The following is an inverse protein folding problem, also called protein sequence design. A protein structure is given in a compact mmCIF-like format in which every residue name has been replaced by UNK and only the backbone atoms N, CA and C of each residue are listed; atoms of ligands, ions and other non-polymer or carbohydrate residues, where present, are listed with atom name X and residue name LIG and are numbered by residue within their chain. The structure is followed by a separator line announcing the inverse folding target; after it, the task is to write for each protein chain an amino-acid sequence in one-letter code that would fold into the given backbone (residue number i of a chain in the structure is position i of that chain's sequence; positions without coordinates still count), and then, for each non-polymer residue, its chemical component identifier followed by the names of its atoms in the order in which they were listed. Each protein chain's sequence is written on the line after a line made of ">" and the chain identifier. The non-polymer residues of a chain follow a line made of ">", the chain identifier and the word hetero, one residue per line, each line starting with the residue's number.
data_IF_941526031750
#
_entry.id   IF_941526031750
#
_cell.length_a   1.000
_cell.length_b   1.000
_cell.length_c   1.000
_cell.angle_alpha   90.00
_cell.angle_beta   90.00
_cell.angle_gamma   90.00
#
_symmetry.space_group_name_H-M   'P 1'
#
loop_
_entity.id
_entity.type
_entity.pdbx_description
1 polymer ?
#
# COMPACT_ATOMS: atom_id res chain seq x y z
N UNK A 1 -47.14 -19.36 -0.85
CA UNK A 1 -46.62 -18.52 0.37
C UNK A 1 -45.11 -19.32 0.74
N UNK A 2 -44.18 -18.67 0.31
CA UNK A 2 -42.66 -18.96 0.08
C UNK A 2 -42.44 -18.63 1.52
N UNK A 3 -41.58 -19.28 2.39
CA UNK A 3 -41.27 -19.07 3.80
C UNK A 3 -39.21 -18.71 2.98
N UNK A 4 -38.93 -16.97 3.38
CA UNK A 4 -37.59 -17.52 3.38
C UNK A 4 -36.60 -17.58 4.57
N UNK A 5 -35.87 -18.22 4.43
CA UNK A 5 -35.07 -18.71 5.41
C UNK A 5 -33.70 -17.28 5.81
N UNK A 6 -34.10 -16.47 6.99
CA UNK A 6 -33.34 -15.56 7.17
C UNK A 6 -32.36 -16.09 8.16
N UNK A 7 -31.02 -16.11 7.40
CA UNK A 7 -29.62 -16.74 8.00
C UNK A 7 -29.60 -15.68 9.17
N UNK A 8 -28.60 -16.39 10.41
CA UNK A 8 -28.72 -15.93 11.74
C UNK A 8 -27.76 -14.48 11.64
N UNK A 9 -27.96 -13.89 12.35
CA UNK A 9 -27.41 -12.08 12.26
C UNK A 9 -26.38 -12.23 12.59
N UNK A 10 -24.85 -12.11 11.30
CA UNK A 10 -23.55 -12.23 11.63
C UNK A 10 -23.05 -11.05 12.75
N UNK A 11 -22.49 -11.20 13.71
CA UNK A 11 -22.25 -10.10 14.98
C UNK A 11 -21.91 -9.08 14.47
N UNK A 12 -21.01 -9.15 13.00
CA UNK A 12 -20.92 -7.58 13.17
C UNK A 12 -22.13 -6.78 12.75
N UNK A 13 -23.27 -7.09 12.88
CA UNK A 13 -24.74 -6.84 12.35
C UNK A 13 -25.47 -6.37 13.89
N UNK A 14 -25.07 -7.51 14.65
CA UNK A 14 -25.51 -7.23 16.04
C UNK A 14 -24.82 -6.33 16.59
N UNK A 15 -24.08 -6.20 16.58
CA UNK A 15 -23.02 -4.76 17.35
C UNK A 15 -22.49 -3.79 16.41
N UNK A 16 -23.69 -3.43 14.84
CA UNK A 16 -23.28 -2.05 14.28
C UNK A 16 -24.10 -0.72 15.15
N UNK A 17 -23.07 -0.01 15.34
CA UNK A 17 -23.72 1.66 15.63
C UNK A 17 -23.17 2.76 14.77
N UNK A 18 -24.20 3.25 14.30
CA UNK A 18 -23.84 3.87 13.01
C UNK A 18 -23.16 5.58 13.62
N UNK A 19 -23.45 5.59 14.54
CA UNK A 19 -23.03 6.63 15.25
C UNK A 19 -21.54 6.92 15.63
N UNK A 20 -21.02 5.82 16.15
CA UNK A 20 -19.88 5.23 16.24
C UNK A 20 -18.97 5.16 14.96
N UNK A 21 -19.54 3.90 13.87
CA UNK A 21 -18.96 4.11 12.49
C UNK A 21 -18.56 5.22 12.13
N UNK A 22 -19.51 6.35 11.78
CA UNK A 22 -19.28 7.63 11.33
C UNK A 22 -18.24 8.49 11.89
N UNK A 23 -17.85 8.49 13.22
CA UNK A 23 -17.19 9.26 14.15
C UNK A 23 -15.21 8.28 13.94
N UNK A 24 -15.70 7.00 13.85
CA UNK A 24 -14.51 6.35 13.57
C UNK A 24 -13.85 6.28 11.93
N UNK A 25 -15.10 6.49 11.30
CA UNK A 25 -14.43 6.84 9.42
C UNK A 25 -14.07 8.46 9.38
N UNK A 26 -14.56 9.43 10.21
CA UNK A 26 -14.06 10.49 9.86
C UNK A 26 -12.24 10.43 10.92
N UNK A 27 -12.24 9.95 11.55
CA UNK A 27 -11.09 9.99 12.51
C UNK A 27 -9.82 9.20 11.14
N UNK A 28 -10.57 8.04 10.93
CA UNK A 28 -9.31 7.96 10.14
C UNK A 28 -9.24 8.60 8.61
N UNK A 29 -10.26 9.25 8.01
CA UNK A 29 -10.22 9.92 6.88
C UNK A 29 -8.53 11.47 7.43
N UNK A 30 -8.96 11.76 8.59
CA UNK A 30 -8.07 12.66 8.93
C UNK A 30 -6.51 12.11 8.78
N UNK A 31 -6.72 10.90 9.22
CA UNK A 31 -5.25 10.37 9.36
C UNK A 31 -4.89 9.46 8.16
N UNK A 32 -5.40 9.54 7.08
CA UNK A 32 -5.46 9.00 5.61
C UNK A 32 -3.68 9.94 5.11
N UNK A 33 -3.87 11.25 5.76
CA UNK A 33 -2.44 11.86 4.55
C UNK A 33 -1.20 11.75 5.40
N UNK A 34 -1.11 11.68 6.57
CA UNK A 34 -0.11 10.33 7.72
C UNK A 34 0.44 9.56 7.26
N UNK A 35 -0.95 7.95 6.87
CA UNK A 35 -0.12 7.02 6.54
C UNK A 35 0.09 6.89 4.97
N UNK A 36 -0.16 8.12 4.25
CA UNK A 36 0.61 8.26 2.62
C UNK A 36 1.93 8.86 2.66
N UNK A 37 2.40 9.57 4.02
CA UNK A 37 3.54 10.43 3.89
C UNK A 37 4.47 9.31 4.26
N UNK A 38 3.94 8.48 5.03
CA UNK A 38 4.49 7.09 6.07
C UNK A 38 4.46 6.51 4.63
N UNK A 39 3.65 5.86 4.14
CA UNK A 39 3.89 4.73 2.95
C UNK A 39 5.07 5.59 1.84
N UNK A 40 4.89 6.54 1.24
CA UNK A 40 5.84 7.20 0.63
C UNK A 40 7.67 7.47 1.01
N UNK A 41 7.76 7.55 2.58
CA UNK A 41 9.13 7.31 3.35
C UNK A 41 9.37 6.44 2.94
N UNK A 42 8.60 4.98 3.39
CA UNK A 42 9.18 3.30 2.98
C UNK A 42 9.58 3.36 1.14
N UNK A 43 8.62 4.18 0.41
CA UNK A 43 8.49 3.52 -0.74
C UNK A 43 9.62 4.58 -1.62
N UNK A 44 10.09 5.54 -1.43
CA UNK A 44 11.38 6.05 -1.76
C UNK A 44 12.90 5.62 -1.03
N UNK A 45 13.06 5.29 0.48
CA UNK A 45 13.89 4.07 0.72
C UNK A 45 14.35 3.02 0.21
N UNK A 46 13.49 2.62 -0.45
CA UNK A 46 12.93 1.17 -0.64
C UNK A 46 13.33 1.56 -1.86
N UNK A 47 13.24 2.17 -2.70
CA UNK A 47 13.46 3.03 -4.18
C UNK A 47 15.38 3.32 -3.93
N UNK A 48 15.57 3.62 -2.84
CA UNK A 48 16.94 4.24 -3.17
C UNK A 48 18.26 2.86 -2.29
N UNK A 49 17.72 1.67 -1.40
CA UNK A 49 18.16 0.86 -1.85
C UNK A 49 18.71 0.34 -3.16
N UNK A 50 17.50 -0.22 -3.75
CA UNK A 50 17.68 -0.53 -4.95
C UNK A 50 18.77 0.00 -5.65
N UNK A 51 18.52 1.32 -6.17
CA UNK A 51 19.28 1.99 -6.64
C UNK A 51 21.02 1.94 -6.53
N UNK A 52 21.24 2.12 -4.98
CA UNK A 52 22.77 1.97 -4.56
C UNK A 52 22.95 0.56 -4.94
N UNK A 53 22.09 -0.84 -4.35
CA UNK A 53 22.26 -1.44 -4.84
C UNK A 53 22.88 -1.96 -6.69
N UNK A 54 22.09 -1.60 -7.58
CA UNK A 54 22.38 -1.80 -8.34
C UNK A 54 23.84 -0.79 -8.89
N UNK A 55 23.54 0.09 -8.58
CA UNK A 55 25.05 1.05 -8.82
C UNK A 55 26.56 0.79 -7.82
N UNK A 56 26.29 -0.19 -6.99
CA UNK A 56 27.35 -0.67 -6.21
C UNK A 56 27.96 -1.85 -6.88
N UNK A 57 27.16 -2.62 -7.91
CA UNK A 57 27.13 -3.81 -8.34
C UNK A 57 27.35 -4.00 -10.03
N UNK A 58 27.19 -2.64 -10.41
CA UNK A 58 26.75 -2.46 -11.42
C UNK A 58 28.14 -1.90 -12.12
N UNK A 59 29.02 -1.91 -12.82
CA UNK A 59 30.27 -1.09 -12.87
C UNK A 59 30.01 -0.76 -14.63
N UNK A 60 29.60 0.84 -14.84
CA UNK A 60 29.39 1.46 -15.99
C UNK A 60 30.53 1.09 -16.88
N UNK A 61 30.31 0.40 -18.10
CA UNK A 61 31.44 0.00 -19.18
C UNK A 61 30.72 1.29 -20.28
N UNK A 62 31.96 1.91 -20.44
CA UNK A 62 32.06 3.03 -21.76
C UNK A 62 33.01 1.67 -22.79
N UNK A 63 31.54 2.51 -23.48
CA UNK A 63 31.78 1.73 -25.19
C UNK A 63 32.23 2.40 -26.30
N UNK A 64 32.80 2.25 -26.98
CA UNK A 64 33.84 3.54 -28.10
C UNK A 64 32.81 2.46 -29.38
N UNK A 65 33.16 3.79 -30.38
CA UNK A 65 32.29 3.15 -31.73
C UNK A 65 33.86 1.75 -32.18
N UNK A 66 33.55 0.51 -32.85
CA UNK A 66 34.04 -0.19 -32.82
C UNK A 66 34.08 -1.65 -31.51
N UNK A 67 34.17 -1.33 -30.67
CA UNK A 67 33.63 -2.68 -29.94
C UNK A 67 32.97 -3.42 -29.58
N UNK A 68 33.39 -4.90 -30.07
CA UNK A 68 32.26 -6.03 -30.18
C UNK A 68 32.17 -6.79 -28.72
N UNK A 69 30.82 -6.15 -28.53
CA UNK A 69 30.04 -6.97 -27.24
C UNK A 69 29.44 -8.06 -27.79
N UNK A 70 29.32 -8.89 -27.01
CA UNK A 70 28.68 -9.79 -27.05
C UNK A 70 27.81 -10.63 -26.06
#
# INVERSE_FOLDING_TARGET
>A
MILVEVGETSHRRQVFNSEQNAQEIAADLDLIDELRDEAQIYEEACKLRASRRYNTWVRPRSFRVGDLVW
#
